data_IF_667062393430
#
_entry.id   IF_667062393430
#
_cell.length_a   1.000
_cell.length_b   1.000
_cell.length_c   1.000
_cell.angle_alpha   90.00
_cell.angle_beta   90.00
_cell.angle_gamma   90.00
#
_symmetry.space_group_name_H-M   'P 1'
#
loop_
_entity.id
_entity.type
_entity.pdbx_description
1 polymer ?
#
# COMPACT_ATOMS: atom_id res chain seq x y z
N UNK A 1 3.33 1.10 -18.03
CA UNK A 1 2.88 0.48 -16.90
C UNK A 1 1.95 -0.80 -16.91
N UNK A 2 1.76 -1.60 -16.17
CA UNK A 2 0.71 -2.49 -15.80
C UNK A 2 -0.80 -1.63 -15.93
N UNK A 3 -1.90 -2.48 -16.34
CA UNK A 3 -3.19 -2.38 -16.63
C UNK A 3 -3.64 -2.24 -14.69
N UNK A 4 -3.02 -2.59 -14.07
CA UNK A 4 -3.42 -2.62 -12.57
C UNK A 4 -3.47 -1.34 -12.24
N UNK A 5 -2.39 -0.58 -12.52
CA UNK A 5 -2.02 0.87 -11.94
C UNK A 5 -2.66 1.96 -12.40
N UNK A 6 -3.14 1.76 -13.89
CA UNK A 6 -4.06 2.16 -14.34
C UNK A 6 -5.61 1.82 -14.06
N UNK A 7 -5.75 0.84 -13.07
CA UNK A 7 -6.90 0.74 -12.86
C UNK A 7 -7.38 1.44 -11.46
N UNK A 8 -6.08 1.02 -10.60
CA UNK A 8 -6.06 1.65 -9.45
C UNK A 8 -6.06 3.35 -9.75
N UNK A 9 -5.72 4.31 -10.28
CA UNK A 9 -5.95 5.27 -10.64
C UNK A 9 -6.98 5.95 -10.94
N UNK A 10 -7.73 5.02 -11.60
CA UNK A 10 -9.37 5.32 -11.72
C UNK A 10 -9.99 5.48 -10.99
N UNK A 11 -9.79 4.02 -9.83
CA UNK A 11 -10.27 3.94 -8.71
C UNK A 11 -9.74 4.73 -7.64
N UNK A 12 -9.01 5.53 -7.63
CA UNK A 12 -8.71 6.51 -6.90
C UNK A 12 -8.52 7.81 -7.18
N UNK A 13 -9.29 7.99 -8.35
CA UNK A 13 -9.85 9.83 -9.09
C UNK A 13 -8.05 10.01 -9.29
N UNK A 14 -7.06 9.60 -9.30
CA UNK A 14 -5.93 9.83 -9.47
C UNK A 14 -4.95 9.73 -10.79
N UNK A 15 -4.98 10.52 -11.54
CA UNK A 15 -4.78 10.56 -13.13
C UNK A 15 -3.38 10.76 -13.29
N UNK A 16 -2.61 11.15 -11.94
CA UNK A 16 -1.47 11.39 -12.00
C UNK A 16 -0.88 10.31 -11.23
N UNK A 17 -1.57 9.47 -10.44
CA UNK A 17 -0.64 7.95 -10.13
C UNK A 17 0.53 7.35 -10.67
N UNK A 18 0.57 7.05 -11.98
CA UNK A 18 1.63 6.76 -13.24
C UNK A 18 2.91 7.79 -12.69
N UNK A 19 2.25 8.72 -12.74
CA UNK A 19 3.76 10.23 -13.34
C UNK A 19 4.63 10.18 -11.42
N UNK A 20 3.64 10.06 -10.52
CA UNK A 20 3.75 10.28 -8.89
C UNK A 20 4.86 8.89 -8.51
N UNK A 21 4.31 7.52 -8.96
CA UNK A 21 4.94 6.75 -8.76
C UNK A 21 6.74 6.44 -9.20
N UNK A 22 6.51 6.89 -10.69
CA UNK A 22 7.73 6.89 -11.30
C UNK A 22 8.58 8.07 -10.81
N UNK A 23 8.12 8.74 -10.39
CA UNK A 23 9.01 9.80 -9.61
C UNK A 23 9.60 9.64 -8.23
N UNK A 24 8.46 9.21 -7.44
CA UNK A 24 8.80 8.85 -6.39
C UNK A 24 10.32 7.49 -6.60
N UNK A 25 9.69 6.40 -7.42
CA UNK A 25 10.66 5.19 -7.42
C UNK A 25 12.14 6.14 -7.77
N UNK A 26 12.62 6.90 -8.48
CA UNK A 26 13.57 7.59 -9.26
C UNK A 26 14.00 7.90 -8.34
N UNK A 27 13.51 9.00 -7.63
CA UNK A 27 14.40 9.82 -6.57
C UNK A 27 14.22 9.12 -5.12
N UNK A 28 14.14 7.09 -5.46
CA UNK A 28 13.88 6.77 -4.18
C UNK A 28 12.92 6.78 -2.69
N UNK A 29 12.45 7.85 -2.97
CA UNK A 29 11.24 8.19 -1.90
C UNK A 29 9.98 7.03 -1.49
N UNK A 30 9.98 5.98 -2.73
CA UNK A 30 9.19 4.65 -2.90
C UNK A 30 9.99 3.76 -3.14
N UNK A 31 9.65 2.26 -3.40
CA UNK A 31 10.55 1.53 -3.44
C UNK A 31 9.47 0.32 -4.27
N UNK A 32 9.93 -0.02 -5.31
CA UNK A 32 8.76 -1.20 -6.12
C UNK A 32 9.23 -2.47 -6.18
N UNK A 33 8.46 -3.44 -5.75
CA UNK A 33 8.82 -4.84 -5.84
C UNK A 33 7.76 -5.67 -6.69
N UNK A 34 8.24 -6.33 -7.27
CA UNK A 34 7.60 -7.09 -8.85
C UNK A 34 7.85 -8.35 -7.84
N UNK A 35 6.68 -9.59 -7.93
CA UNK A 35 6.58 -11.07 -8.18
C UNK A 35 5.86 -11.84 -9.45
N UNK A 36 6.41 -12.19 -10.52
CA UNK A 36 5.60 -12.38 -11.83
C UNK A 36 4.37 -11.17 -12.26
N UNK A 37 3.47 -11.16 -11.67
CA UNK A 37 2.30 -10.69 -12.34
C UNK A 37 1.52 -9.81 -11.06
N UNK A 38 2.12 -10.11 -10.16
CA UNK A 38 1.93 -9.41 -8.59
C UNK A 38 2.90 -8.39 -8.43
N UNK A 39 2.65 -7.64 -7.27
CA UNK A 39 3.91 -6.51 -7.11
C UNK A 39 3.12 -5.67 -6.33
N UNK A 40 3.79 -4.35 -5.32
CA UNK A 40 3.50 -3.53 -4.82
C UNK A 40 4.66 -2.13 -4.73
N UNK A 41 4.23 -1.41 -4.20
CA UNK A 41 5.23 -0.16 -3.94
C UNK A 41 5.12 0.11 -2.40
N UNK A 42 6.35 0.55 -1.80
CA UNK A 42 6.49 1.13 -0.45
C UNK A 42 6.48 2.12 -0.61
N UNK A 43 5.83 2.67 0.62
CA UNK A 43 6.25 4.42 0.53
C UNK A 43 7.08 4.34 2.70
N UNK A 44 7.92 4.73 2.46
CA UNK A 44 8.59 5.02 3.81
C UNK A 44 7.34 6.34 4.69
N UNK A 45 7.32 6.69 5.73
CA UNK A 45 6.23 7.66 6.04
C UNK A 45 6.91 7.86 7.45
N UNK A 46 7.03 9.25 7.82
CA UNK A 46 7.10 9.74 9.51
C UNK A 46 5.96 10.36 9.94
N UNK A 47 5.14 9.93 11.00
CA UNK A 47 4.07 10.41 11.38
C UNK A 47 4.37 10.75 12.80
N UNK A 48 4.60 12.55 13.21
CA UNK A 48 4.72 12.75 14.98
C UNK A 48 5.90 11.94 15.35
N UNK A 49 7.43 11.75 14.42
CA UNK A 49 8.51 11.28 14.73
C UNK A 49 8.57 9.72 14.80
N UNK A 50 6.96 9.06 14.32
CA UNK A 50 7.14 7.54 14.30
C UNK A 50 7.07 6.91 13.16
N UNK A 51 8.33 6.72 12.37
CA UNK A 51 8.55 5.96 11.24
C UNK A 51 7.39 4.98 11.12
N UNK A 52 6.79 4.87 9.77
CA UNK A 52 6.05 3.77 9.31
C UNK A 52 5.96 3.95 7.90
N UNK A 53 5.15 2.75 6.90
CA UNK A 53 5.60 2.05 5.69
C UNK A 53 3.71 2.30 5.23
N UNK A 54 3.67 3.07 4.32
CA UNK A 54 2.26 3.28 3.33
C UNK A 54 2.66 2.00 2.39
N UNK A 55 1.59 0.73 2.07
CA UNK A 55 1.43 0.16 0.90
C UNK A 55 1.08 1.05 -0.20
N UNK A 56 1.18 1.99 -0.60
CA UNK A 56 1.14 3.45 -1.55
C UNK A 56 -0.35 2.91 -2.62
N UNK A 57 0.70 1.11 -3.46
CA UNK A 57 -0.40 0.24 -4.28
C UNK A 57 0.29 -0.99 -4.19
N UNK A 58 -0.50 -1.68 -4.50
CA UNK A 58 -0.58 -3.69 -4.41
C UNK A 58 -1.17 -3.75 -5.52
N UNK A 59 -0.87 -4.69 -6.80
CA UNK A 59 -1.88 -5.51 -7.39
C UNK A 59 -1.17 -7.03 -7.76
N UNK A 60 -2.18 -7.98 -7.59
CA UNK A 60 -2.22 -9.60 -7.92
C UNK A 60 -3.17 -9.74 -8.13
N UNK A 61 -3.44 -11.38 -7.86
CA UNK A 61 -4.88 -12.28 -7.85
C UNK A 61 -4.99 -11.90 -6.29
N UNK A 62 -6.14 -12.54 -5.69
CA UNK A 62 -6.97 -12.27 -4.74
C UNK A 62 -6.00 -12.95 -3.37
N UNK A 63 -4.88 -13.71 -3.55
CA UNK A 63 -3.97 -14.38 -2.76
C UNK A 63 -2.62 -13.13 -2.74
N UNK A 64 -2.90 -12.56 -3.42
CA UNK A 64 -1.17 -11.75 -3.98
C UNK A 64 -1.17 -10.96 -2.28
N UNK A 65 -2.18 -10.08 -1.63
CA UNK A 65 -2.20 -9.51 -0.16
C UNK A 65 -1.67 -10.45 0.37
N UNK A 66 -1.99 -11.56 1.15
CA UNK A 66 -1.79 -12.66 1.99
C UNK A 66 -0.40 -13.01 1.90
N UNK A 67 0.22 -13.35 0.38
CA UNK A 67 1.88 -13.61 -0.25
C UNK A 67 2.70 -12.61 -0.14
N UNK A 68 2.22 -11.39 0.10
CA UNK A 68 3.45 -10.34 0.21
C UNK A 68 3.49 -9.77 1.81
N UNK A 69 2.23 -10.58 2.62
CA UNK A 69 2.21 -9.41 3.99
C UNK A 69 3.32 -9.93 4.45
N UNK A 70 4.31 -10.97 5.04
CA UNK A 70 4.86 -11.31 5.42
C UNK A 70 6.23 -10.57 5.22
N UNK A 71 6.66 -10.32 3.58
CA UNK A 71 7.89 -9.67 3.06
C UNK A 71 7.47 -8.19 3.62
N UNK A 72 6.64 -7.37 3.04
CA UNK A 72 6.52 -6.18 3.72
C UNK A 72 6.17 -5.67 4.94
N UNK A 73 6.19 -7.02 6.07
CA UNK A 73 5.95 -6.93 7.37
C UNK A 73 7.49 -6.94 7.57
N UNK A 74 8.36 -7.38 6.83
CA UNK A 74 9.93 -8.22 7.34
C UNK A 74 9.84 -6.47 6.54
N UNK A 75 10.25 -5.58 5.58
CA UNK A 75 11.24 -4.83 5.13
C UNK A 75 10.83 -3.36 5.95
N UNK A 76 9.36 -3.65 6.51
CA UNK A 76 9.10 -2.44 7.56
C UNK A 76 9.39 -2.64 8.32
N UNK A 77 10.29 -3.57 9.64
CA UNK A 77 10.63 -3.64 10.26
C UNK A 77 12.18 -3.17 10.10
N UNK A 78 12.92 -3.53 9.19
CA UNK A 78 14.36 -3.53 9.00
C UNK A 78 14.18 -2.08 8.59
N UNK A 79 13.45 -0.77 8.81
CA UNK A 79 13.83 0.44 8.77
C UNK A 79 13.28 1.41 9.46
N UNK A 80 13.05 0.39 10.99
CA UNK A 80 12.42 0.58 12.23
C UNK A 80 11.20 1.33 12.02
N UNK A 81 10.06 0.75 11.34
CA UNK A 81 8.88 0.96 10.99
C UNK A 81 8.07 0.65 12.29
N UNK A 82 6.62 1.57 12.73
CA UNK A 82 6.54 0.91 14.07
C UNK A 82 4.58 0.66 13.31
N UNK A 83 4.60 0.84 12.20
CA UNK A 83 3.11 1.07 11.41
C UNK A 83 3.52 0.59 10.08
N UNK A 84 2.55 -0.39 9.41
CA UNK A 84 1.84 -0.58 7.92
C UNK A 84 0.57 0.18 7.58
N UNK A 85 0.32 0.52 6.77
CA UNK A 85 -1.01 1.57 6.29
C UNK A 85 -1.31 1.22 4.84
N UNK A 86 -2.75 1.33 4.60
CA UNK A 86 -2.82 0.94 3.00
C UNK A 86 -4.49 1.79 3.16
N UNK A 87 -4.23 2.36 1.81
CA UNK A 87 -5.60 3.07 1.22
C UNK A 87 -6.11 2.18 0.06
N UNK A 88 -7.78 2.32 0.12
CA UNK A 88 -8.62 1.80 -1.01
C UNK A 88 -9.81 2.26 -0.70
N UNK A 89 -10.48 2.31 -1.98
CA UNK A 89 -11.94 2.72 -2.72
C UNK A 89 -12.70 1.50 -2.51
N UNK A 90 -12.36 0.30 -2.49
CA UNK A 90 -13.01 -0.91 -2.46
C UNK A 90 -13.23 -1.51 -1.35
N UNK A 91 -14.33 -1.39 -1.40
CA UNK A 91 -15.31 -2.28 -0.40
C UNK A 91 -15.04 -3.48 0.07
N UNK A 92 -14.20 -4.28 -0.81
CA UNK A 92 -14.31 -6.04 -0.65
C UNK A 92 -13.31 -5.70 0.29
N UNK A 93 -12.06 -4.97 0.61
CA UNK A 93 -11.24 -4.74 1.78
C UNK A 93 -11.72 -4.80 3.58
N UNK A 94 -12.96 -3.93 3.32
CA UNK A 94 -13.37 -4.61 4.56
C UNK A 94 -14.07 -5.84 5.50
N UNK A 95 -14.21 -6.74 4.58
CA UNK A 95 -14.19 -7.88 4.68
C UNK A 95 -12.83 -8.63 4.96
N UNK A 96 -11.72 -8.89 3.60
CA UNK A 96 -10.87 -8.85 3.24
C UNK A 96 -9.38 -8.65 4.65
N UNK A 97 -9.51 -7.41 4.98
CA UNK A 97 -8.35 -6.66 5.40
C UNK A 97 -8.12 -7.38 6.83
N UNK A 98 -9.71 -7.69 7.64
CA UNK A 98 -9.31 -7.76 9.25
C UNK A 98 -8.73 -9.41 9.65
N UNK A 99 -9.20 -10.40 8.43
CA UNK A 99 -8.59 -11.44 8.36
C UNK A 99 -6.89 -11.44 8.39
N UNK A 100 -6.34 -10.51 7.96
CA UNK A 100 -4.88 -10.36 7.80
C UNK A 100 -4.49 -9.99 8.76
N UNK A 101 -5.21 -9.70 9.96
CA UNK A 101 -4.62 -8.60 11.03
C UNK A 101 -4.30 -7.19 10.93
N UNK A 102 -5.15 -6.48 9.53
CA UNK A 102 -5.04 -4.92 9.31
C UNK A 102 -6.81 -4.70 10.19
N UNK A 103 -6.11 -3.67 11.16
CA UNK A 103 -7.15 -3.00 11.75
C UNK A 103 -7.69 -1.78 10.69
N UNK A 104 -8.95 -1.49 10.57
CA UNK A 104 -10.05 -0.58 9.89
C UNK A 104 -9.35 1.05 10.98
N UNK A 105 -9.28 1.94 10.38
CA UNK A 105 -9.03 3.30 11.12
C UNK A 105 -10.09 4.49 10.33
N UNK A 106 -10.37 5.35 10.76
CA UNK A 106 -11.19 6.12 9.86
C UNK A 106 -10.96 6.65 8.32
N UNK A 107 -12.15 6.46 7.58
CA UNK A 107 -11.33 6.75 6.30
C UNK A 107 -10.75 8.64 6.32
N UNK A 108 -9.81 7.96 5.55
CA UNK A 108 -8.75 9.45 4.78
C UNK A 108 -10.13 10.59 4.43
N UNK A 109 -8.93 11.62 3.90
CA UNK A 109 -9.47 13.07 3.67
C UNK A 109 -10.67 12.95 2.31
N UNK A 110 -10.63 11.70 1.45
CA UNK A 110 -10.85 11.44 0.19
C UNK A 110 -11.56 10.27 0.06
N UNK A 111 -12.08 9.83 1.33
CA UNK A 111 -13.30 9.14 1.27
C UNK A 111 -12.84 7.26 1.41
N UNK A 112 -11.52 7.32 1.33
CA UNK A 112 -10.82 5.95 0.87
C UNK A 112 -10.65 4.77 2.46
N UNK A 113 -11.02 4.07 2.03
CA UNK A 113 -11.00 3.05 3.39
C UNK A 113 -9.74 2.80 3.86
N UNK A 114 -8.90 3.34 5.27
CA UNK A 114 -7.85 3.02 5.52
C UNK A 114 -7.94 2.03 6.60
N UNK A 115 -6.66 1.12 6.72
CA UNK A 115 -6.35 -0.16 6.83
C UNK A 115 -4.91 -0.10 7.62
N UNK A 116 -4.49 0.00 8.87
CA UNK A 116 -3.18 -0.29 9.86
C UNK A 116 -2.71 -1.31 10.40
N UNK A 117 -1.81 -1.80 10.34
CA UNK A 117 -0.96 -2.85 11.17
C UNK A 117 0.10 -2.28 11.99
N UNK A 118 0.17 -2.26 13.11
CA UNK A 118 1.29 -2.01 14.50
C UNK A 118 2.41 -3.14 13.99
N UNK A 119 3.76 -2.70 14.04
CA UNK A 119 4.97 -3.67 13.92
C UNK A 119 5.26 -3.77 15.26
#
# INVERSE_FOLDING_TARGET
MSKAINRIASDTGNPRLSAELQDAIRNRVAFLFVRGDDGFVLKPLAENGVTGVLVWVGWGDGGAPERHLPEVKRLARMIGARWLRFHSSRKGWLRVAPRMGWVRQPDDADGLYVFQINL
#
